data_IF_715171265450
#
_entry.id   IF_715171265450
#
_cell.length_a   1.000
_cell.length_b   1.000
_cell.length_c   1.000
_cell.angle_alpha   90.00
_cell.angle_beta   90.00
_cell.angle_gamma   90.00
#
_symmetry.space_group_name_H-M   'P 1'
#
loop_
_entity.id
_entity.type
_entity.pdbx_description
1 polymer ?
#
# COMPACT_ATOMS: atom_id res chain seq x y z
N UNK A 1 75.40 -5.08 -15.70
CA UNK A 1 74.41 -4.81 -14.26
C UNK A 1 73.08 -4.54 -15.01
N UNK A 2 71.74 -5.09 -15.46
CA UNK A 2 70.83 -4.60 -15.37
C UNK A 2 70.26 -3.23 -14.19
N UNK A 3 70.29 -2.06 -14.47
CA UNK A 3 69.51 -1.31 -13.76
C UNK A 3 68.02 -1.02 -13.46
N UNK A 4 67.80 -1.22 -12.63
CA UNK A 4 66.37 -1.30 -12.57
C UNK A 4 65.57 -0.33 -12.01
N UNK A 5 64.70 0.43 -13.30
CA UNK A 5 64.30 1.35 -12.98
C UNK A 5 62.68 1.27 -12.58
N UNK A 6 62.89 1.98 -10.90
CA UNK A 6 61.34 2.13 -10.46
C UNK A 6 60.55 3.01 -10.93
N UNK A 7 59.60 2.74 -11.54
CA UNK A 7 58.55 4.02 -11.95
C UNK A 7 57.73 3.75 -11.09
N UNK A 8 57.25 4.50 -9.94
CA UNK A 8 56.01 4.59 -9.23
C UNK A 8 55.25 4.78 -10.25
N UNK A 9 53.68 3.74 -9.98
CA UNK A 9 52.55 4.47 -10.39
C UNK A 9 52.33 5.59 -10.00
N UNK A 10 52.19 6.66 -10.68
CA UNK A 10 51.44 7.73 -9.88
C UNK A 10 50.54 7.73 -9.61
N UNK A 11 50.28 7.45 -8.05
CA UNK A 11 49.04 7.49 -7.20
C UNK A 11 48.67 8.78 -6.64
N UNK A 12 49.25 9.77 -6.83
CA UNK A 12 48.85 11.19 -6.28
C UNK A 12 48.23 11.74 -8.05
N UNK A 13 48.65 10.98 -8.94
CA UNK A 13 47.67 11.89 -10.63
C UNK A 13 46.15 11.22 -10.52
N UNK A 14 45.71 10.16 -9.90
CA UNK A 14 44.61 9.88 -10.16
C UNK A 14 43.19 10.67 -9.87
N UNK A 15 43.56 11.08 -8.72
CA UNK A 15 42.63 12.45 -8.60
C UNK A 15 42.98 13.30 -7.07
N UNK A 16 43.44 14.99 -7.83
CA UNK A 16 43.79 15.67 -7.16
C UNK A 16 42.71 16.04 -6.22
N UNK A 17 43.02 16.97 -5.15
CA UNK A 17 41.99 17.58 -4.31
C UNK A 17 40.66 18.28 -4.90
N UNK A 18 40.81 18.89 -6.13
CA UNK A 18 39.80 19.17 -6.57
C UNK A 18 38.89 18.30 -7.53
N UNK A 19 40.14 17.37 -8.15
CA UNK A 19 39.28 16.36 -9.01
C UNK A 19 38.61 15.34 -7.51
N UNK A 20 38.64 15.06 -6.17
CA UNK A 20 37.92 14.63 -5.66
C UNK A 20 36.82 14.76 -5.41
N UNK A 21 36.49 16.48 -5.08
CA UNK A 21 35.34 17.27 -4.78
C UNK A 21 34.40 17.15 -6.07
N UNK A 22 34.88 17.41 -7.25
CA UNK A 22 34.24 16.81 -8.35
C UNK A 22 33.53 15.75 -8.71
N UNK A 23 34.29 14.62 -8.60
CA UNK A 23 33.86 13.34 -8.70
C UNK A 23 32.55 12.82 -7.65
N UNK A 24 33.10 13.44 -6.61
CA UNK A 24 31.47 13.45 -4.97
C UNK A 24 30.78 14.08 -4.95
N UNK A 25 31.42 15.15 -5.95
CA UNK A 25 29.80 16.36 -5.66
C UNK A 25 28.84 15.59 -7.03
N UNK A 26 29.08 15.22 -8.31
CA UNK A 26 28.78 14.67 -9.52
C UNK A 26 28.19 13.22 -8.59
N UNK A 27 28.87 12.46 -8.33
CA UNK A 27 28.11 11.15 -7.76
C UNK A 27 26.99 11.20 -6.53
N UNK A 28 27.02 12.47 -5.91
CA UNK A 28 25.99 12.94 -4.76
C UNK A 28 25.53 13.93 -5.18
N UNK A 29 25.13 14.44 -6.57
CA UNK A 29 24.22 14.75 -7.10
C UNK A 29 23.69 13.43 -7.88
N UNK A 30 23.80 12.52 -8.77
CA UNK A 30 23.28 11.01 -9.42
C UNK A 30 22.49 10.09 -8.42
N UNK A 31 23.33 10.08 -6.99
CA UNK A 31 22.20 9.72 -6.06
C UNK A 31 20.95 10.30 -5.75
N UNK A 32 21.07 11.97 -5.45
CA UNK A 32 20.15 12.81 -5.53
C UNK A 32 19.22 12.58 -6.30
N UNK A 33 19.16 12.77 -7.48
CA UNK A 33 18.41 12.36 -8.44
C UNK A 33 17.61 11.71 -8.86
N UNK A 34 18.43 10.31 -8.43
CA UNK A 34 18.03 9.16 -8.69
C UNK A 34 16.87 9.10 -7.72
N UNK A 35 17.73 9.18 -6.23
CA UNK A 35 16.92 8.90 -5.13
C UNK A 35 15.32 9.52 -5.32
N UNK A 36 15.25 10.91 -5.60
CA UNK A 36 14.06 11.90 -6.02
C UNK A 36 13.41 11.30 -6.70
N UNK A 37 13.97 10.76 -8.19
CA UNK A 37 12.62 10.51 -9.39
C UNK A 37 11.99 8.25 -8.41
N UNK A 38 13.13 8.76 -7.95
CA UNK A 38 12.27 6.87 -7.15
C UNK A 38 11.12 7.16 -6.54
N UNK A 39 11.29 7.77 -4.88
CA UNK A 39 10.69 8.21 -4.07
C UNK A 39 9.14 8.97 -4.89
N UNK A 40 9.55 9.86 -5.58
CA UNK A 40 8.37 10.43 -6.02
C UNK A 40 7.41 9.50 -7.12
N UNK A 41 8.12 8.40 -7.83
CA UNK A 41 7.09 7.35 -8.31
C UNK A 41 6.51 6.90 -7.29
N UNK A 42 7.01 6.60 -6.51
CA UNK A 42 6.26 5.83 -5.38
C UNK A 42 5.01 6.66 -4.56
N UNK A 43 5.43 7.76 -4.10
CA UNK A 43 4.73 8.66 -3.52
C UNK A 43 3.08 8.81 -4.58
N UNK A 44 3.31 9.59 -6.23
CA UNK A 44 2.57 9.42 -6.71
C UNK A 44 1.34 8.10 -6.96
N UNK A 45 1.92 6.73 -6.83
CA UNK A 45 1.18 6.03 -6.28
C UNK A 45 -0.05 5.59 -5.61
N UNK A 46 0.55 6.00 -4.33
CA UNK A 46 0.09 5.70 -2.97
C UNK A 46 -1.18 7.18 -2.81
N UNK A 47 -0.67 8.76 -3.55
CA UNK A 47 -1.76 9.75 -3.81
C UNK A 47 -2.74 9.28 -3.98
N UNK A 48 -3.26 8.66 -5.15
CA UNK A 48 -4.59 8.36 -5.66
C UNK A 48 -5.61 7.54 -4.54
N UNK A 49 -4.70 6.61 -3.84
CA UNK A 49 -5.06 5.57 -2.75
C UNK A 49 -5.38 6.70 -1.36
N UNK A 50 -4.92 7.37 -0.89
CA UNK A 50 -4.97 8.62 -0.14
C UNK A 50 -5.70 9.35 -0.09
N UNK A 51 -5.78 10.20 -1.19
CA UNK A 51 -7.30 11.15 -1.50
C UNK A 51 -8.42 10.20 -1.52
N UNK A 52 -8.45 9.41 -2.33
CA UNK A 52 -9.85 8.11 -1.72
C UNK A 52 -10.19 7.98 -0.45
N UNK A 53 -9.13 7.80 -0.02
CA UNK A 53 -9.32 7.13 1.76
C UNK A 53 -9.85 8.42 2.48
N UNK A 54 -9.00 9.71 1.95
CA UNK A 54 -9.20 10.79 2.94
C UNK A 54 -10.93 11.48 2.26
N UNK A 55 -11.26 11.40 1.12
CA UNK A 55 -12.61 11.31 0.42
C UNK A 55 -13.73 10.22 1.69
N UNK A 56 -13.58 9.18 1.91
CA UNK A 56 -14.38 8.34 2.71
C UNK A 56 -14.07 8.68 3.96
N UNK A 57 -12.95 9.22 4.98
CA UNK A 57 -13.00 9.69 6.23
C UNK A 57 -13.96 11.14 6.54
N UNK A 58 -14.07 11.95 5.27
CA UNK A 58 -14.96 13.14 5.13
C UNK A 58 -16.15 12.79 5.20
N UNK A 59 -16.49 12.07 4.48
CA UNK A 59 -17.53 11.23 4.40
C UNK A 59 -18.26 10.70 5.92
N UNK A 60 -17.61 9.55 6.39
CA UNK A 60 -17.33 9.00 7.67
C UNK A 60 -17.89 10.56 9.20
N UNK A 61 -16.98 11.15 8.87
CA UNK A 61 -16.94 12.37 9.94
C UNK A 61 -18.85 13.27 9.63
N UNK A 62 -19.21 13.17 8.60
CA UNK A 62 -20.46 13.93 8.56
C UNK A 62 -21.33 12.91 8.97
N UNK A 63 -21.55 11.31 8.69
CA UNK A 63 -22.05 10.41 9.63
C UNK A 63 -21.81 10.36 11.12
N UNK A 64 -20.62 10.68 12.02
CA UNK A 64 -20.28 11.01 13.10
C UNK A 64 -21.12 12.22 13.89
N UNK A 65 -20.83 13.46 13.26
CA UNK A 65 -22.19 14.13 13.12
C UNK A 65 -23.05 14.31 13.17
N UNK A 66 -23.97 13.46 12.81
CA UNK A 66 -25.62 13.09 12.20
C UNK A 66 -26.09 11.52 13.61
N UNK A 67 -24.57 11.31 14.43
CA UNK A 67 -25.22 10.06 14.99
C UNK A 67 -25.12 8.91 14.61
N UNK A 68 -24.76 8.79 13.11
CA UNK A 68 -24.96 7.29 12.30
C UNK A 68 -23.51 6.27 12.37
N UNK A 69 -22.83 6.15 13.07
CA UNK A 69 -21.26 6.11 12.79
C UNK A 69 -21.38 4.50 13.37
N UNK A 70 -21.88 3.90 13.40
CA UNK A 70 -22.25 2.49 13.68
C UNK A 70 -23.60 1.76 12.78
N UNK A 71 -23.61 1.16 12.31
CA UNK A 71 -24.66 0.24 11.49
C UNK A 71 -25.94 -0.33 12.38
N UNK A 72 -25.72 -0.40 13.43
CA UNK A 72 -26.82 -0.17 14.37
C UNK A 72 -27.79 0.48 14.83
N UNK A 73 -27.04 1.75 14.76
CA UNK A 73 -27.92 2.92 14.48
C UNK A 73 -28.49 3.32 13.51
N UNK A 74 -28.52 2.76 12.43
CA UNK A 74 -29.10 2.72 10.93
C UNK A 74 -30.44 2.58 10.96
N UNK A 75 -31.68 3.39 11.00
CA UNK A 75 -33.14 2.83 10.97
C UNK A 75 -33.22 2.47 10.11
N UNK A 76 -32.71 2.05 8.95
CA UNK A 76 -33.43 0.99 7.95
C UNK A 76 -33.40 -0.55 7.95
N UNK A 77 -31.85 -0.81 8.70
CA UNK A 77 -31.41 -2.20 9.33
C UNK A 77 -32.34 -2.46 9.87
N UNK A 78 -32.13 -0.99 11.26
CA UNK A 78 -33.01 -1.63 12.40
C UNK A 78 -34.38 -2.73 11.50
N UNK A 79 -35.12 -1.51 10.81
CA UNK A 79 -36.65 -1.95 10.33
C UNK A 79 -36.65 -3.25 9.50
N UNK A 80 -35.29 -3.50 8.65
CA UNK A 80 -35.15 -4.58 7.88
C UNK A 80 -35.59 -5.97 9.21
N UNK A 81 -34.45 -6.22 10.32
CA UNK A 81 -34.65 -6.97 11.05
C UNK A 81 -36.52 -7.16 11.49
N UNK A 82 -36.77 -5.69 12.17
CA UNK A 82 -38.60 -5.83 12.49
C UNK A 82 -39.44 -6.42 12.04
N UNK A 83 -39.57 -5.75 10.43
CA UNK A 83 -40.27 -6.61 9.52
C UNK A 83 -40.03 -7.85 9.15
N UNK A 84 -39.22 -8.70 9.27
CA UNK A 84 -39.09 -9.79 8.68
C UNK A 84 -38.79 -10.77 9.99
N UNK A 85 -38.98 -10.00 10.90
CA UNK A 85 -39.40 -10.91 12.82
C UNK A 85 -38.06 -11.79 12.65
N UNK A 86 -36.85 -11.32 12.43
CA UNK A 86 -35.51 -11.88 12.32
C UNK A 86 -34.49 -11.57 13.32
N UNK A 87 -33.51 -11.97 13.81
CA UNK A 87 -32.60 -11.61 14.33
C UNK A 87 -30.95 -11.86 13.96
N UNK A 88 -30.09 -11.25 14.20
CA UNK A 88 -28.61 -10.92 13.60
C UNK A 88 -27.97 -12.22 13.42
N UNK A 89 -27.68 -13.71 13.01
CA UNK A 89 -27.09 -14.67 13.35
C UNK A 89 -28.20 -15.74 13.91
N UNK A 90 -27.91 -15.62 14.49
CA UNK A 90 -29.92 -16.78 15.48
C UNK A 90 -31.17 -16.93 14.43
N UNK A 91 -31.52 -15.94 13.70
CA UNK A 91 -32.83 -15.92 12.96
C UNK A 91 -32.05 -17.09 11.90
N UNK A 92 -33.34 -18.03 11.51
CA UNK A 92 -33.59 -19.06 10.67
C UNK A 92 -33.24 -18.33 9.17
N UNK A 93 -34.33 -17.65 9.17
CA UNK A 93 -34.45 -17.10 7.71
C UNK A 93 -33.40 -15.80 7.65
N UNK A 94 -32.81 -14.76 8.14
CA UNK A 94 -30.80 -14.76 8.48
C UNK A 94 -29.94 -15.41 7.81
N UNK A 95 -30.14 -16.66 8.68
CA UNK A 95 -29.51 -17.55 8.03
C UNK A 95 -29.42 -18.25 6.45
N UNK A 96 -30.53 -18.58 5.98
CA UNK A 96 -30.96 -18.57 4.82
C UNK A 96 -30.27 -17.79 3.89
N UNK A 97 -30.77 -16.32 4.02
CA UNK A 97 -30.53 -15.13 3.06
C UNK A 97 -29.14 -14.29 3.19
N UNK A 98 -28.84 -14.23 4.50
CA UNK A 98 -27.35 -13.14 4.96
C UNK A 98 -25.84 -13.95 4.94
N UNK A 99 -26.25 -15.84 5.31
CA UNK A 99 -25.17 -16.54 5.53
C UNK A 99 -24.72 -17.47 4.65
N UNK A 100 -24.01 -18.10 4.07
CA UNK A 100 -23.23 -18.54 3.03
C UNK A 100 -22.25 -19.61 3.80
N UNK A 101 -22.06 -20.71 2.87
CA UNK A 101 -21.12 -21.69 3.48
C UNK A 101 -19.18 -21.71 2.45
N UNK A 102 -18.77 -21.52 3.10
CA UNK A 102 -17.33 -22.42 2.26
C UNK A 102 -17.11 -23.25 2.33
N UNK A 103 -16.19 -23.87 1.05
CA UNK A 103 -15.75 -24.77 1.27
C UNK A 103 -14.20 -24.94 0.90
N UNK A 104 -13.31 -26.03 1.30
CA UNK A 104 -11.72 -25.67 0.63
C UNK A 104 -11.54 -25.66 -0.33
N UNK A 105 -11.00 -24.53 -0.72
CA UNK A 105 -10.73 -24.57 -2.44
C UNK A 105 -10.18 -25.85 -3.09
N UNK A 106 -9.33 -26.65 -3.11
CA UNK A 106 -8.81 -28.07 -3.13
C UNK A 106 -10.01 -28.92 -3.52
N UNK A 107 -11.18 -28.75 -2.28
CA UNK A 107 -12.40 -29.44 -3.13
C UNK A 107 -13.35 -28.52 -4.37
N UNK A 108 -13.13 -27.82 -4.82
CA UNK A 108 -13.82 -27.28 -5.66
C UNK A 108 -13.59 -27.62 -7.12
N UNK A 109 -12.60 -28.42 -7.52
CA UNK A 109 -11.94 -29.05 -8.31
C UNK A 109 -12.51 -29.93 -8.51
N UNK A 110 -13.18 -30.97 -7.27
CA UNK A 110 -14.07 -32.59 -7.09
C UNK A 110 -15.37 -32.02 -7.72
N UNK A 111 -15.80 -30.79 -7.43
CA UNK A 111 -16.94 -30.35 -7.23
C UNK A 111 -17.43 -30.17 -8.19
N UNK A 112 -16.56 -29.49 -9.34
CA UNK A 112 -16.81 -29.11 -10.71
C UNK A 112 -16.88 -27.46 -10.81
N UNK A 113 -16.33 -27.22 -10.05
CA UNK A 113 -16.59 -25.69 -9.83
C UNK A 113 -15.63 -24.73 -10.82
N UNK A 114 -15.76 -24.25 -11.74
CA UNK A 114 -14.83 -23.11 -12.13
C UNK A 114 -14.00 -22.14 -11.68
N UNK A 115 -13.26 -21.87 -11.72
CA UNK A 115 -12.33 -20.48 -11.04
C UNK A 115 -12.59 -19.04 -11.89
#
# INVERSE_FOLDING_TARGET
MRKYEYTERQTVAMLGRRGFLKVVGVTALAIGVTGYAVVDLIQRRSDVIKARQAGLYRDDKICQENGLTCSHQNKSVLRFYADMHTQPATGELAHHLLHTRYYPRTQLAVLGGKH
#
